data_IF_616520212958
#
_entry.id   IF_616520212958
#
_cell.length_a   1.000
_cell.length_b   1.000
_cell.length_c   1.000
_cell.angle_alpha   90.00
_cell.angle_beta   90.00
_cell.angle_gamma   90.00
#
_symmetry.space_group_name_H-M   'P 1'
#
loop_
_entity.id
_entity.type
_entity.pdbx_description
1 polymer ?
#
# COMPACT_ATOMS: atom_id res chain seq x y z
N UNK A 1 -19.95 4.44 14.48
CA UNK A 1 -19.22 5.63 13.94
C UNK A 1 -18.21 5.64 12.64
N UNK A 2 -17.97 5.28 11.37
CA UNK A 2 -17.71 5.22 10.78
C UNK A 2 -16.62 6.66 10.67
N UNK A 3 -15.58 6.57 9.91
CA UNK A 3 -14.77 7.81 9.77
C UNK A 3 -13.89 8.08 8.56
N UNK A 4 -13.77 8.47 7.57
CA UNK A 4 -12.98 8.21 6.60
C UNK A 4 -11.73 10.00 7.07
N UNK A 5 -10.32 9.52 6.73
CA UNK A 5 -9.67 10.10 6.61
C UNK A 5 -8.45 10.16 5.33
N UNK A 6 -8.14 11.11 4.56
CA UNK A 6 -7.27 10.81 3.56
C UNK A 6 -6.71 12.19 3.08
N UNK A 7 -5.33 11.95 2.76
CA UNK A 7 -4.91 13.30 1.67
C UNK A 7 -5.31 13.78 0.26
N UNK A 8 -5.77 12.85 -0.36
CA UNK A 8 -6.63 12.92 -1.71
C UNK A 8 -7.69 13.19 -2.02
N UNK A 9 -8.47 12.42 -0.92
CA UNK A 9 -10.19 12.43 -0.45
C UNK A 9 -10.46 13.30 0.59
N UNK A 10 -9.93 14.27 1.08
CA UNK A 10 -9.55 15.43 2.17
C UNK A 10 -11.27 15.94 1.88
N UNK A 11 -11.57 16.43 0.28
CA UNK A 11 -12.65 17.43 0.68
C UNK A 11 -14.02 16.50 0.27
N UNK A 12 -13.81 15.14 0.57
CA UNK A 12 -14.96 14.44 0.63
C UNK A 12 -15.52 13.58 1.57
N UNK A 13 -14.90 13.22 2.48
CA UNK A 13 -14.74 12.13 3.58
C UNK A 13 -15.69 12.25 4.59
N UNK A 14 -15.94 13.49 4.83
CA UNK A 14 -17.47 13.39 5.30
C UNK A 14 -18.78 12.96 4.58
N UNK A 15 -18.76 13.34 3.06
CA UNK A 15 -20.12 13.07 2.57
C UNK A 15 -19.46 11.33 2.21
N UNK A 16 -18.69 10.64 1.55
CA UNK A 16 -18.23 9.62 2.24
C UNK A 16 -18.96 8.43 3.11
N UNK A 17 -18.51 9.18 4.13
CA UNK A 17 -18.95 8.77 5.15
C UNK A 17 -20.52 8.65 5.52
N UNK A 18 -21.23 9.42 5.37
CA UNK A 18 -22.67 9.89 5.27
C UNK A 18 -23.19 8.86 3.67
N UNK A 19 -22.76 8.92 2.85
CA UNK A 19 -23.03 8.12 1.39
C UNK A 19 -22.96 6.31 2.24
N UNK A 20 -22.11 6.25 2.86
CA UNK A 20 -21.43 4.57 3.61
C UNK A 20 -22.80 4.21 4.99
N UNK A 21 -23.17 5.57 5.30
CA UNK A 21 -23.93 4.71 6.74
C UNK A 21 -25.37 5.17 6.33
N UNK A 22 -25.86 5.96 5.24
CA UNK A 22 -26.77 5.69 4.32
C UNK A 22 -27.23 4.35 3.76
N UNK A 23 -25.64 3.60 3.16
CA UNK A 23 -26.20 2.20 2.56
C UNK A 23 -26.20 1.59 3.64
N UNK A 24 -25.69 1.58 4.83
CA UNK A 24 -25.49 0.26 5.91
C UNK A 24 -27.07 0.45 6.39
N UNK A 25 -27.83 1.72 6.74
CA UNK A 25 -28.93 2.01 7.20
C UNK A 25 -30.12 1.46 6.19
N UNK A 26 -29.92 1.07 4.98
CA UNK A 26 -30.60 0.66 3.98
C UNK A 26 -30.68 -0.85 4.09
N UNK A 27 -29.62 -1.33 4.18
CA UNK A 27 -29.09 -2.66 4.15
C UNK A 27 -29.66 -3.34 5.30
N UNK A 28 -29.71 -2.91 6.62
CA UNK A 28 -30.24 -3.14 7.79
C UNK A 28 -31.76 -3.32 7.61
N UNK A 29 -32.41 -1.95 6.99
CA UNK A 29 -34.47 -2.09 6.54
C UNK A 29 -34.58 -2.89 5.80
N UNK A 30 -33.75 -3.31 4.68
CA UNK A 30 -34.27 -4.45 3.85
C UNK A 30 -33.79 -6.30 4.63
N UNK A 31 -32.61 -5.95 4.97
CA UNK A 31 -32.62 -7.43 6.09
C UNK A 31 -33.51 -7.92 7.31
N UNK A 32 -34.13 -6.56 7.49
CA UNK A 32 -34.80 -6.91 9.37
C UNK A 32 -33.55 -6.94 10.32
N UNK A 33 -32.59 -6.55 9.91
CA UNK A 33 -31.35 -6.93 11.02
C UNK A 33 -30.48 -6.16 10.93
N UNK A 34 -29.84 -6.07 12.20
CA UNK A 34 -28.30 -4.95 12.15
C UNK A 34 -27.68 -5.79 11.35
N UNK A 35 -26.78 -4.87 10.72
CA UNK A 35 -25.60 -4.91 10.19
C UNK A 35 -24.10 -5.58 10.56
N UNK A 36 -23.98 -6.86 9.80
CA UNK A 36 -22.51 -7.45 10.88
C UNK A 36 -21.20 -6.32 10.58
N UNK A 37 -20.53 -6.24 11.51
CA UNK A 37 -19.76 -5.52 11.36
C UNK A 37 -18.38 -6.36 10.01
N UNK A 38 -18.24 -7.64 10.32
CA UNK A 38 -17.39 -7.33 8.56
C UNK A 38 -18.03 -7.09 7.43
N UNK A 39 -19.37 -7.31 7.11
CA UNK A 39 -20.47 -6.82 6.45
C UNK A 39 -19.94 -5.17 5.87
N UNK A 40 -20.20 -4.44 7.01
CA UNK A 40 -20.27 -3.02 7.19
C UNK A 40 -18.29 -2.56 6.41
N UNK A 41 -17.60 -3.51 7.12
CA UNK A 41 -16.18 -3.08 6.93
C UNK A 41 -15.68 -3.54 5.26
N UNK A 42 -16.17 -4.95 4.88
CA UNK A 42 -16.09 -5.07 3.57
C UNK A 42 -17.00 -4.00 2.43
N UNK A 43 -17.90 -3.51 2.51
CA UNK A 43 -18.31 -2.25 1.40
C UNK A 43 -17.93 -1.07 2.15
N UNK A 44 -17.60 -1.11 3.22
CA UNK A 44 -16.30 0.25 3.13
C UNK A 44 -15.25 0.18 2.67
N UNK A 45 -14.43 -0.75 2.49
CA UNK A 45 -13.31 -0.65 1.75
C UNK A 45 -13.44 -0.61 0.15
N UNK A 46 -14.63 -1.36 -0.47
CA UNK A 46 -14.88 -1.12 -1.52
C UNK A 46 -14.99 0.37 -1.81
N UNK A 47 -15.99 0.57 -1.18
CA UNK A 47 -16.52 2.29 -1.24
C UNK A 47 -15.23 3.57 -1.87
N UNK A 48 -14.10 3.13 -0.51
CA UNK A 48 -13.08 3.65 -0.21
C UNK A 48 -11.94 3.30 -1.84
N UNK A 49 -11.99 2.43 -1.87
CA UNK A 49 -11.24 2.20 -2.49
C UNK A 49 -11.23 2.12 -4.40
N UNK A 50 -12.57 2.68 -4.55
CA UNK A 50 -13.12 2.70 -6.08
C UNK A 50 -13.46 4.39 -6.01
N UNK A 51 -13.42 5.35 -4.80
CA UNK A 51 -12.87 6.31 -4.85
C UNK A 51 -11.84 6.89 -5.26
N UNK A 52 -10.70 6.47 -4.60
CA UNK A 52 -9.26 6.21 -4.44
C UNK A 52 -8.76 5.95 -6.21
N UNK A 53 -9.45 4.81 -6.55
CA UNK A 53 -8.72 4.42 -7.82
C UNK A 53 -9.13 5.65 -9.25
N UNK A 54 -10.83 6.16 -8.81
CA UNK A 54 -10.92 7.34 -9.98
C UNK A 54 -9.95 7.97 -9.48
N UNK A 55 -9.66 8.82 -8.54
CA UNK A 55 -8.64 10.16 -7.88
C UNK A 55 -7.56 9.94 -8.62
N UNK A 56 -7.01 8.73 -8.65
CA UNK A 56 -5.41 8.21 -8.87
C UNK A 56 -5.39 8.41 -10.73
N UNK A 57 -6.41 7.87 -11.63
CA UNK A 57 -6.82 7.81 -12.68
C UNK A 57 -6.79 9.57 -13.11
N UNK A 58 -7.50 10.05 -12.17
CA UNK A 58 -7.70 11.42 -12.97
C UNK A 58 -6.78 12.71 -12.92
N UNK A 59 -5.90 12.12 -11.39
CA UNK A 59 -4.27 13.23 -11.18
C UNK A 59 -3.62 12.67 -11.56
N UNK A 60 -2.36 13.57 -12.33
CA UNK A 60 -1.31 13.11 -12.62
C UNK A 60 -0.27 12.92 -11.01
N UNK A 61 -0.12 13.36 -10.37
CA UNK A 61 0.48 13.01 -9.08
C UNK A 61 0.10 12.27 -7.94
N UNK A 62 -1.03 11.45 -8.01
CA UNK A 62 -1.81 10.64 -7.16
C UNK A 62 -1.18 9.47 -6.83
N UNK A 63 0.13 8.98 -7.25
CA UNK A 63 0.23 7.46 -7.15
C UNK A 63 -0.14 6.40 -8.50
N UNK A 64 0.26 5.31 -7.70
CA UNK A 64 0.27 3.87 -8.61
C UNK A 64 -0.51 3.13 -7.45
N UNK A 65 -0.57 3.00 -6.18
CA UNK A 65 -0.74 1.74 -5.30
C UNK A 65 -1.79 2.72 -4.45
N UNK A 66 -2.80 1.76 -3.94
CA UNK A 66 -3.76 1.89 -3.20
C UNK A 66 -3.55 1.17 -1.99
N UNK A 67 -3.46 2.53 -0.94
CA UNK A 67 -2.98 1.63 0.23
C UNK A 67 -4.03 1.99 1.46
N UNK A 68 -4.26 0.90 2.28
CA UNK A 68 -5.60 0.95 3.24
C UNK A 68 -5.35 0.93 4.81
N UNK A 69 -5.55 1.52 5.96
CA UNK A 69 -5.57 1.29 7.16
C UNK A 69 -6.98 0.92 7.89
N UNK A 70 -7.23 -0.43 8.32
CA UNK A 70 -8.58 -0.64 9.08
C UNK A 70 -7.93 -0.41 10.33
N UNK A 71 -8.86 0.62 11.65
CA UNK A 71 -8.85 0.57 12.83
C UNK A 71 -9.68 0.12 13.33
N UNK A 72 -9.57 -1.20 13.90
CA UNK A 72 -10.93 -1.57 14.95
C UNK A 72 -10.01 -0.73 16.52
N UNK A 73 -11.19 -1.06 17.64
CA UNK A 73 -11.14 -0.66 19.24
C UNK A 73 -9.36 -2.11 19.36
N UNK A 74 -9.51 -3.13 19.00
CA UNK A 74 -8.25 -3.97 19.41
C UNK A 74 -6.85 -4.28 18.47
N UNK A 75 -7.13 -3.81 17.25
CA UNK A 75 -6.06 -3.97 16.00
C UNK A 75 -6.30 -2.83 15.23
N UNK A 76 -4.76 -2.64 14.32
CA UNK A 76 -4.86 -1.87 13.36
C UNK A 76 -4.57 -3.26 12.18
N UNK A 77 -5.51 -3.29 11.18
CA UNK A 77 -4.83 -3.98 10.05
C UNK A 77 -4.69 -3.31 9.06
N UNK A 78 -3.60 -3.59 8.22
CA UNK A 78 -2.83 -2.77 7.30
C UNK A 78 -2.83 -3.30 6.19
N UNK A 79 -3.14 -2.62 5.08
CA UNK A 79 -2.91 -3.28 3.75
C UNK A 79 -2.44 -2.53 2.95
N UNK A 80 -1.17 -2.84 2.92
CA UNK A 80 -0.15 -2.16 1.92
C UNK A 80 -0.36 -2.83 0.56
N UNK A 81 -0.62 -1.88 -0.32
CA UNK A 81 -0.68 -2.22 -1.74
C UNK A 81 -2.32 -3.15 -1.83
N UNK A 82 -3.10 -2.66 -1.49
CA UNK A 82 -4.51 -3.50 -1.50
C UNK A 82 -4.67 -3.17 -2.78
N UNK A 83 -4.86 -2.16 -3.99
CA UNK A 83 -4.39 -2.74 -5.20
C UNK A 83 -3.36 -1.70 -5.96
N UNK A 84 -2.93 -2.05 -6.93
CA UNK A 84 -2.04 -1.90 -7.98
C UNK A 84 -2.47 -1.33 -9.20
N UNK A 85 -2.66 -0.30 -9.52
CA UNK A 85 -3.42 0.27 -10.82
C UNK A 85 -2.85 0.91 -11.98
N UNK A 86 -1.35 0.62 -11.28
CA UNK A 86 -0.26 1.14 -12.69
C UNK A 86 1.01 0.71 -12.33
N UNK A 87 0.89 -0.50 -13.45
CA UNK A 87 2.11 -1.46 -13.27
C UNK A 87 3.24 -1.13 -13.99
N UNK A 88 4.56 -0.62 -13.85
CA UNK A 88 5.27 0.11 -14.11
C UNK A 88 6.04 -1.40 -15.26
N UNK A 89 5.57 -1.28 -16.64
CA UNK A 89 6.24 -2.09 -17.61
C UNK A 89 7.41 -2.35 -18.11
N UNK A 90 7.80 -3.31 -18.09
CA UNK A 90 8.91 -3.74 -18.40
C UNK A 90 10.07 -3.15 -19.35
N UNK A 91 11.38 -2.73 -19.12
CA UNK A 91 12.36 -2.24 -20.33
C UNK A 91 12.35 -2.86 -21.65
N UNK A 92 12.08 -2.25 -22.80
CA UNK A 92 11.90 -3.01 -23.76
C UNK A 92 13.62 -3.35 -24.34
N UNK A 93 14.38 -2.77 -23.89
CA UNK A 93 15.79 -3.07 -24.27
C UNK A 93 16.70 -2.78 -22.95
N UNK A 94 17.69 -3.24 -22.98
CA UNK A 94 19.22 -3.40 -21.97
C UNK A 94 19.37 -2.20 -22.54
N UNK A 95 19.62 -1.36 -21.41
CA UNK A 95 20.96 -0.07 -21.81
C UNK A 95 22.08 -0.12 -20.83
N UNK A 96 21.99 -1.14 -20.22
CA UNK A 96 23.73 -1.55 -19.82
C UNK A 96 25.02 -1.11 -20.41
N UNK A 97 25.69 0.14 -19.70
CA UNK A 97 26.69 0.13 -20.93
C UNK A 97 27.82 -0.98 -20.40
N UNK A 98 28.98 -1.68 -21.03
CA UNK A 98 29.93 -2.05 -20.77
C UNK A 98 30.66 -1.30 -19.51
N UNK A 99 31.63 -2.15 -18.86
CA UNK A 99 32.66 -1.24 -17.53
C UNK A 99 33.45 -0.58 -18.79
N UNK A 100 34.23 0.90 -18.39
CA UNK A 100 34.91 1.62 -19.01
C UNK A 100 34.65 2.89 -20.60
N UNK A 101 33.02 3.11 -20.85
CA UNK A 101 32.16 3.15 -21.59
C UNK A 101 33.02 4.88 -21.56
N UNK A 102 32.56 4.84 -19.70
CA UNK A 102 32.65 6.17 -18.98
C UNK A 102 33.59 6.80 -19.18
N UNK A 103 34.61 8.33 -19.46
CA UNK A 103 35.86 8.34 -19.68
C UNK A 103 35.72 9.17 -18.08
N UNK A 104 37.10 8.53 -17.17
CA UNK A 104 37.48 8.82 -15.90
C UNK A 104 38.67 10.03 -15.40
N UNK A 105 38.03 11.11 -14.87
CA UNK A 105 39.23 12.35 -14.97
C UNK A 105 40.17 11.58 -14.15
N UNK A 106 39.77 11.21 -12.89
CA UNK A 106 40.28 10.90 -11.98
C UNK A 106 39.86 9.64 -10.92
N UNK A 107 40.71 9.00 -10.39
CA UNK A 107 40.68 8.52 -9.63
C UNK A 107 41.47 7.76 -8.42
N UNK A 108 40.59 8.27 -7.13
CA UNK A 108 41.46 7.83 -5.73
C UNK A 108 40.66 6.90 -5.32
N UNK A 109 41.25 5.71 -4.96
CA UNK A 109 41.06 4.79 -4.12
C UNK A 109 41.92 4.49 -2.56
N UNK A 110 40.93 4.79 -1.22
CA UNK A 110 41.40 4.61 -0.14
C UNK A 110 41.24 3.57 0.46
N UNK A 111 42.29 1.87 0.34
CA UNK A 111 42.13 1.28 1.07
C UNK A 111 42.14 1.41 2.45
N UNK A 112 40.73 1.00 3.22
CA UNK A 112 40.47 0.47 4.76
C UNK A 112 40.40 -0.24 5.55
N UNK A 113 41.71 -0.51 6.19
CA UNK A 113 42.22 -1.51 7.03
C UNK A 113 41.22 -1.26 8.09
N UNK A 114 40.89 -2.82 8.51
CA UNK A 114 39.81 -3.00 9.81
C UNK A 114 40.72 -4.48 10.12
N UNK A 115 40.87 -4.34 11.90
CA UNK A 115 41.18 -5.32 12.65
C UNK A 115 40.10 -5.99 13.02
N UNK A 116 39.82 -7.08 12.88
CA UNK A 116 38.67 -8.00 13.53
C UNK A 116 38.28 -7.83 14.70
N UNK A 117 37.89 -7.09 15.11
CA UNK A 117 37.96 -7.03 17.03
C UNK A 117 37.12 -8.22 17.86
N UNK A 118 35.68 -8.38 17.14
CA UNK A 118 34.94 -9.44 17.82
C UNK A 118 34.31 -10.35 16.11
N UNK A 119 33.81 -11.06 16.48
CA UNK A 119 32.51 -11.84 15.46
C UNK A 119 31.34 -12.21 16.64
N UNK A 120 30.34 -11.84 15.89
CA UNK A 120 29.05 -12.13 16.53
C UNK A 120 28.43 -12.87 15.64
N UNK A 121 28.51 -14.93 15.99
CA UNK A 121 27.12 -15.43 15.69
C UNK A 121 25.87 -15.15 15.37
N UNK A 122 25.22 -15.08 14.88
CA UNK A 122 23.31 -14.97 14.63
C UNK A 122 23.08 -16.36 14.00
N UNK A 123 22.14 -17.19 14.87
CA UNK A 123 21.50 -18.39 14.01
C UNK A 123 20.37 -17.65 13.53
N UNK A 124 19.90 -17.80 12.14
CA UNK A 124 19.40 -17.74 11.28
C UNK A 124 17.81 -18.52 11.56
N UNK A 125 16.78 -18.38 12.29
CA UNK A 125 15.64 -19.24 11.88
C UNK A 125 14.64 -19.46 10.65
N UNK A 126 14.69 -20.35 10.41
CA UNK A 126 14.19 -20.82 8.56
C UNK A 126 12.78 -20.58 8.83
N UNK A 127 12.12 -19.61 8.20
CA UNK A 127 10.93 -18.87 8.56
C UNK A 127 10.26 -20.05 6.82
N UNK A 128 9.37 -20.81 7.59
CA UNK A 128 8.75 -21.41 6.45
C UNK A 128 8.52 -20.58 4.94
N UNK A 129 9.13 -21.25 3.58
CA UNK A 129 8.11 -20.82 2.22
C UNK A 129 6.83 -20.62 2.33
N UNK A 130 6.11 -19.76 2.47
CA UNK A 130 4.98 -19.59 1.94
C UNK A 130 4.71 -20.17 0.39
N UNK A 131 3.56 -20.97 0.25
CA UNK A 131 3.24 -21.60 -1.05
C UNK A 131 2.09 -20.47 -1.88
N UNK A 132 2.57 -20.38 -2.74
CA UNK A 132 1.81 -19.86 -3.65
C UNK A 132 0.85 -20.71 -4.46
N UNK A 133 -0.51 -20.58 -4.33
CA UNK A 133 -1.49 -21.17 -4.75
C UNK A 133 -1.85 -20.38 -6.00
#
# INVERSE_FOLDING_TARGET
>A
NIYALGAATSADCDFQARLLESQLELFKLNQDRQVRVVTAEDETKQLIRDALYASTITDLFSGSKINMYVLTKEKLDKFLSYEIIAVRTEKQADYTLTKGTTEVLSINVKKIEYDVVNEKVKATETHEAMELA
#
